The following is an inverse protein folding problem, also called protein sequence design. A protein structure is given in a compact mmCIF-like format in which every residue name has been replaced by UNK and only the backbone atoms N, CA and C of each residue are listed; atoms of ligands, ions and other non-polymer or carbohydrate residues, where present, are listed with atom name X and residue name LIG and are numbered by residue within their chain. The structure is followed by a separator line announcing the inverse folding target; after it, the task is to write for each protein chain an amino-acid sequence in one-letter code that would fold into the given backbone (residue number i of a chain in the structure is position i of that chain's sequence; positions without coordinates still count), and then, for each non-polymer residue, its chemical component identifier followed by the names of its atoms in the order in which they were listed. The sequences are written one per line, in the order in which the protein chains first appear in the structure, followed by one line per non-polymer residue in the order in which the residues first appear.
data_IF_789957130134
#
_entry.id   IF_789957130134
#
_cell.length_a   1.000
_cell.length_b   1.000
_cell.length_c   1.000
_cell.angle_alpha   90.00
_cell.angle_beta   90.00
_cell.angle_gamma   90.00
#
_symmetry.space_group_name_H-M   'P 1'
#
loop_
_entity.id
_entity.type
_entity.pdbx_description
1 polymer ?
#
# COMPACT_ATOMS: atom_id res chain seq x y z
N UNK A 1 -12.74 -64.08 47.89
CA UNK A 1 -13.23 -62.72 47.52
C UNK A 1 -12.25 -62.01 47.05
N UNK A 2 -11.73 -61.76 46.09
CA UNK A 2 -10.46 -61.36 45.37
C UNK A 2 -10.54 -59.52 45.70
N UNK A 3 -9.32 -58.88 46.02
CA UNK A 3 -8.61 -57.73 46.29
C UNK A 3 -8.88 -56.83 45.03
N UNK A 4 -9.37 -55.59 44.73
CA UNK A 4 -8.71 -54.72 43.88
C UNK A 4 -8.16 -53.44 44.63
N UNK A 5 -7.02 -52.99 44.84
CA UNK A 5 -6.11 -52.24 45.43
C UNK A 5 -6.03 -51.29 44.00
N UNK A 6 -6.94 -49.79 43.95
CA UNK A 6 -6.48 -49.56 42.70
C UNK A 6 -5.92 -48.48 42.85
N UNK A 7 -4.69 -48.47 42.54
CA UNK A 7 -2.89 -47.70 42.23
C UNK A 7 -3.84 -46.92 41.20
N UNK A 8 -4.05 -45.38 41.92
CA UNK A 8 -3.70 -43.97 41.17
C UNK A 8 -2.37 -43.16 40.43
N UNK A 9 -2.48 -44.05 39.31
CA UNK A 9 -1.39 -43.16 39.10
C UNK A 9 -1.48 -41.70 38.70
N UNK A 10 -0.69 -41.03 39.26
CA UNK A 10 -0.27 -39.56 39.30
C UNK A 10 0.45 -39.24 37.83
N UNK A 11 -0.65 -38.95 36.76
CA UNK A 11 0.02 -38.07 35.45
C UNK A 11 0.67 -36.84 35.71
N UNK A 12 1.73 -36.57 35.25
CA UNK A 12 2.88 -35.62 35.50
C UNK A 12 1.98 -34.59 35.26
N UNK A 13 0.90 -33.22 35.65
CA UNK A 13 1.24 -31.95 35.06
C UNK A 13 1.99 -31.69 34.48
N UNK A 14 1.61 -31.24 33.30
CA UNK A 14 3.13 -30.54 31.98
C UNK A 14 2.84 -29.42 32.91
N UNK A 15 3.93 -28.41 33.04
CA UNK A 15 4.11 -27.13 33.52
C UNK A 15 2.78 -26.60 32.34
N UNK A 16 1.99 -25.59 32.71
CA UNK A 16 1.27 -24.87 32.26
C UNK A 16 2.09 -23.57 31.69
N UNK A 17 2.58 -23.64 30.54
CA UNK A 17 3.70 -22.60 30.26
C UNK A 17 2.47 -21.21 30.92
N UNK A 18 3.69 -20.45 31.25
CA UNK A 18 2.98 -19.09 31.37
C UNK A 18 2.25 -18.59 29.71
N UNK A 19 1.47 -17.80 29.52
CA UNK A 19 0.94 -17.63 28.63
C UNK A 19 1.82 -15.89 28.50
N UNK A 20 2.49 -16.60 27.58
CA UNK A 20 2.76 -15.24 26.44
C UNK A 20 2.02 -14.51 26.56
N UNK A 21 1.85 -13.31 26.54
CA UNK A 21 0.50 -12.44 26.23
C UNK A 21 0.53 -12.37 24.36
N UNK A 22 -0.93 -12.33 24.17
CA UNK A 22 -0.92 -12.61 22.89
C UNK A 22 -0.05 -11.63 21.62
N UNK A 23 0.64 -12.16 21.03
CA UNK A 23 1.74 -11.29 19.87
C UNK A 23 0.95 -10.51 18.88
N UNK A 24 1.45 -9.06 19.30
CA UNK A 24 0.89 -8.19 18.54
C UNK A 24 1.59 -8.09 17.09
N UNK A 25 0.49 -8.12 16.19
CA UNK A 25 1.20 -8.19 14.62
C UNK A 25 0.64 -6.13 14.10
N UNK A 26 1.00 -5.62 13.74
CA UNK A 26 0.76 -4.53 12.98
C UNK A 26 0.80 -4.69 11.74
N UNK A 27 -0.59 -4.28 11.04
CA UNK A 27 -0.90 -4.34 9.95
C UNK A 27 -1.17 -2.94 9.05
N UNK A 28 -0.17 -2.22 8.12
CA UNK A 28 -0.77 -1.06 7.43
C UNK A 28 -1.40 -1.49 6.42
N UNK A 29 -2.25 -1.32 5.59
CA UNK A 29 -2.70 -1.38 4.43
C UNK A 29 -2.67 -0.10 3.64
N UNK A 30 -1.52 0.07 3.02
CA UNK A 30 -1.00 1.20 2.10
C UNK A 30 -1.37 1.14 0.31
N UNK A 31 -1.71 2.24 -0.04
CA UNK A 31 -1.66 2.39 -1.53
C UNK A 31 -0.90 3.71 -1.53
N UNK A 32 -0.89 3.98 -3.42
CA UNK A 32 -0.44 5.05 -4.15
C UNK A 32 -0.75 6.47 -3.12
N UNK A 33 -1.87 6.73 -2.79
CA UNK A 33 -2.37 7.92 -1.72
C UNK A 33 -2.00 7.94 -0.68
N UNK A 34 -1.55 6.74 -0.20
CA UNK A 34 -1.02 7.17 1.36
C UNK A 34 0.59 7.24 1.24
N UNK A 35 0.96 7.75 0.31
CA UNK A 35 2.58 8.14 -0.19
C UNK A 35 2.28 9.85 0.13
N UNK A 36 0.85 9.84 -1.01
CA UNK A 36 0.62 11.30 -1.05
C UNK A 36 0.14 12.73 -0.25
N UNK A 37 0.68 12.10 1.37
CA UNK A 37 0.87 13.52 2.11
C UNK A 37 1.22 12.99 2.87
N UNK A 38 2.70 11.99 3.08
CA UNK A 38 4.41 12.79 3.67
C UNK A 38 4.40 14.39 3.11
N UNK A 39 3.97 14.87 2.23
CA UNK A 39 4.22 16.22 1.68
C UNK A 39 2.56 17.06 2.90
N UNK A 40 2.92 17.68 3.39
CA UNK A 40 1.63 18.57 4.41
C UNK A 40 1.79 20.06 3.29
N UNK A 41 0.41 20.81 3.44
CA UNK A 41 0.55 21.85 3.17
C UNK A 41 1.43 22.70 3.80
N UNK A 42 2.54 22.91 3.17
CA UNK A 42 3.37 24.02 3.95
C UNK A 42 5.11 23.55 4.04
N UNK A 43 5.34 22.54 3.01
CA UNK A 43 6.73 22.10 2.84
C UNK A 43 7.23 22.28 1.37
N UNK A 44 6.90 23.20 0.47
CA UNK A 44 7.68 23.44 -0.51
C UNK A 44 8.96 24.25 -0.02
N UNK A 45 9.78 23.26 -0.10
CA UNK A 45 11.09 23.53 -0.62
C UNK A 45 11.18 24.57 -1.68
N UNK A 46 11.63 25.88 -1.42
CA UNK A 46 11.48 26.86 -2.21
C UNK A 46 10.21 28.00 -2.24
N UNK A 47 10.91 29.03 -1.49
CA UNK A 47 10.67 30.28 -1.31
C UNK A 47 9.26 31.38 -1.12
N UNK A 48 9.64 31.72 0.52
CA UNK A 48 9.10 33.06 0.32
C UNK A 48 7.05 33.41 0.78
N UNK A 49 7.77 33.86 2.18
CA UNK A 49 6.35 34.81 2.28
C UNK A 49 5.39 34.88 2.95
N UNK A 50 5.20 34.93 4.52
CA UNK A 50 4.06 34.88 4.92
C UNK A 50 3.44 36.58 4.45
N UNK A 51 2.17 36.40 4.05
CA UNK A 51 1.47 38.12 3.82
C UNK A 51 -0.43 37.56 3.33
N UNK A 52 -0.53 38.19 5.25
CA UNK A 52 -2.13 37.98 4.67
C UNK A 52 -2.62 38.95 3.99
N UNK A 53 -4.20 38.54 3.57
CA UNK A 53 -5.38 39.57 2.91
C UNK A 53 -6.04 39.28 2.34
N UNK A 54 -7.37 39.80 3.04
CA UNK A 54 -8.46 39.21 2.70
C UNK A 54 -8.84 41.16 2.41
N UNK A 55 -10.10 41.09 1.10
CA UNK A 55 -10.34 42.52 0.92
C UNK A 55 -10.01 43.01 -0.21
N UNK A 56 -10.84 43.09 -1.60
CA UNK A 56 -11.76 43.69 -1.74
C UNK A 56 -11.53 45.21 -2.42
N UNK A 57 -11.94 45.62 -3.54
CA UNK A 57 -12.18 46.80 -4.69
C UNK A 57 -11.39 47.45 -4.72
N UNK A 58 -11.48 48.24 -6.16
CA UNK A 58 -12.24 48.64 -6.83
C UNK A 58 -11.46 49.84 -7.52
N UNK A 59 -11.98 50.54 -8.89
CA UNK A 59 -11.29 51.39 -9.28
C UNK A 59 -9.68 51.61 -9.86
N UNK A 60 -8.98 51.63 -11.37
CA UNK A 60 -9.62 52.43 -12.32
C UNK A 60 -8.47 53.30 -12.82
N UNK A 61 -8.47 53.42 -14.08
CA UNK A 61 -7.61 54.31 -15.19
C UNK A 61 -6.78 54.07 -15.89
N UNK A 62 -6.78 54.13 -17.34
CA UNK A 62 -6.33 53.88 -18.39
C UNK A 62 -5.85 55.47 -19.61
N UNK A 63 -5.25 55.70 -20.27
CA UNK A 63 -4.06 56.02 -20.80
C UNK A 63 -3.84 57.59 -21.06
N UNK A 64 -2.51 58.11 -21.71
CA UNK A 64 -2.53 58.65 -22.58
C UNK A 64 -0.68 58.10 -23.47
N UNK A 65 -0.37 57.47 -24.94
CA UNK A 65 -0.78 58.23 -25.77
C UNK A 65 1.00 58.75 -26.14
N UNK A 66 1.47 57.54 -27.07
CA UNK A 66 1.54 57.49 -28.21
C UNK A 66 2.78 58.28 -28.86
N UNK A 67 3.72 58.35 -29.38
CA UNK A 67 4.69 59.35 -30.57
C UNK A 67 5.65 58.09 -30.62
N UNK A 68 5.56 57.39 -32.09
CA UNK A 68 6.35 57.70 -33.49
C UNK A 68 7.64 56.60 -33.29
N UNK A 69 7.61 55.38 -34.62
CA UNK A 69 6.98 55.52 -35.97
C UNK A 69 8.06 54.73 -36.52
N UNK A 70 8.16 53.63 -36.93
CA UNK A 70 8.56 53.00 -38.05
C UNK A 70 7.99 51.29 -38.41
N UNK A 71 7.11 51.25 -39.50
CA UNK A 71 6.63 50.55 -40.95
C UNK A 71 7.39 49.40 -40.39
N UNK A 72 7.07 48.20 -40.76
CA UNK A 72 5.41 47.95 -41.33
C UNK A 72 4.79 46.43 -41.61
N UNK A 73 4.11 46.07 -41.35
CA UNK A 73 3.15 45.33 -41.23
C UNK A 73 3.74 43.53 -42.79
N UNK A 74 2.88 42.92 -42.85
CA UNK A 74 2.28 41.74 -42.37
C UNK A 74 2.56 40.50 -43.57
N UNK A 75 2.66 39.38 -42.95
CA UNK A 75 2.27 38.30 -43.44
C UNK A 75 2.26 36.62 -42.87
N UNK A 76 0.77 36.74 -43.23
CA UNK A 76 -0.18 35.63 -43.09
C UNK A 76 0.40 34.26 -43.79
N UNK A 77 0.18 33.18 -43.66
CA UNK A 77 0.06 31.91 -44.15
C UNK A 77 0.64 30.48 -43.82
N UNK A 78 -0.44 29.47 -43.94
CA UNK A 78 0.00 27.82 -42.99
C UNK A 78 0.81 27.49 -44.42
N UNK A 79 1.80 26.17 -44.37
CA UNK A 79 1.82 24.97 -45.12
C UNK A 79 3.19 24.77 -46.02
N UNK A 80 3.51 23.87 -45.19
CA UNK A 80 4.35 22.48 -46.59
C UNK A 80 5.87 23.14 -46.79
N UNK A 81 6.84 22.08 -46.20
CA UNK A 81 8.14 21.82 -46.99
C UNK A 81 8.76 21.02 -46.70
N UNK A 82 9.42 20.20 -46.89
CA UNK A 82 9.85 18.89 -46.78
C UNK A 82 11.27 19.25 -46.85
N UNK A 83 12.85 18.59 -46.53
CA UNK A 83 13.91 18.28 -46.74
C UNK A 83 15.11 19.15 -46.30
N UNK A 84 16.09 18.75 -45.60
CA UNK A 84 17.10 18.15 -45.14
C UNK A 84 18.29 19.50 -45.57
N UNK A 85 19.09 19.80 -44.22
CA UNK A 85 20.42 19.15 -44.60
C UNK A 85 20.69 19.32 -43.21
N UNK A 86 21.58 18.06 -42.87
CA UNK A 86 22.19 17.98 -42.12
C UNK A 86 24.01 18.42 -41.42
N UNK A 87 24.09 18.56 -40.59
CA UNK A 87 25.35 19.07 -40.00
C UNK A 87 25.42 19.59 -38.73
N UNK A 88 26.04 19.09 -37.11
CA UNK A 88 26.74 17.71 -37.15
C UNK A 88 26.51 17.83 -35.34
N UNK A 89 26.56 16.97 -35.15
CA UNK A 89 27.01 16.69 -33.39
C UNK A 89 26.66 15.41 -32.84
N UNK A 90 27.86 14.50 -32.87
CA UNK A 90 27.99 13.27 -32.11
C UNK A 90 27.55 12.65 -31.10
N UNK A 91 27.29 11.39 -30.56
CA UNK A 91 26.57 10.59 -29.72
C UNK A 91 27.33 10.86 -28.57
N UNK A 92 27.06 11.69 -27.71
CA UNK A 92 27.17 12.01 -25.79
C UNK A 92 26.36 11.15 -25.49
N UNK A 93 26.56 10.00 -25.19
CA UNK A 93 26.17 9.62 -23.99
C UNK A 93 25.71 9.92 -22.64
N UNK A 94 24.39 9.54 -22.73
CA UNK A 94 23.58 9.89 -21.62
C UNK A 94 22.93 7.95 -21.18
N UNK A 95 23.85 8.14 -20.50
CA UNK A 95 23.42 6.46 -20.08
C UNK A 95 22.20 5.96 -19.61
N UNK A 96 21.60 4.82 -20.37
CA UNK A 96 20.61 4.38 -20.34
C UNK A 96 20.29 3.23 -18.64
N UNK A 97 20.96 4.20 -17.58
CA UNK A 97 21.70 3.29 -16.87
C UNK A 97 22.19 3.54 -14.83
N UNK A 98 20.64 4.51 -14.73
CA UNK A 98 20.12 4.61 -12.93
C UNK A 98 18.95 5.19 -12.66
N UNK A 99 17.80 4.36 -13.49
CA UNK A 99 15.92 4.02 -13.27
C UNK A 99 16.34 2.96 -12.66
N UNK A 100 16.57 3.10 -11.39
CA UNK A 100 16.66 1.57 -10.38
C UNK A 100 15.34 0.35 -10.16
N UNK A 101 15.41 -0.21 -10.65
CA UNK A 101 14.44 -1.42 -11.14
C UNK A 101 14.51 -2.33 -9.78
N UNK A 102 14.10 -1.10 -8.69
CA UNK A 102 13.86 -1.44 -7.88
C UNK A 102 12.50 -0.88 -6.95
N UNK A 103 11.82 -0.27 -7.13
CA UNK A 103 10.40 0.87 -6.85
C UNK A 103 9.38 0.08 -7.89
N UNK A 104 9.67 -0.40 -8.47
CA UNK A 104 8.72 -1.14 -9.88
C UNK A 104 8.18 -2.51 -9.91
N UNK A 105 8.45 -3.36 -8.37
CA UNK A 105 8.26 -4.88 -8.48
C UNK A 105 7.09 -5.02 -7.23
N UNK A 106 6.65 -4.40 -6.18
CA UNK A 106 5.16 -4.59 -5.61
C UNK A 106 4.62 -3.30 -5.90
N UNK A 107 3.43 -3.87 -6.59
CA UNK A 107 2.24 -2.82 -7.03
C UNK A 107 1.71 -1.74 -6.26
N UNK A 108 1.40 -0.54 -6.98
CA UNK A 108 1.10 0.55 -5.95
C UNK A 108 0.03 0.59 -4.79
N UNK A 109 -0.39 -0.86 -4.51
CA UNK A 109 -1.44 -1.11 -3.25
C UNK A 109 0.10 -2.13 -2.43
N UNK A 110 0.02 -2.26 -0.95
CA UNK A 110 0.39 -3.27 -0.65
C UNK A 110 -0.09 -3.36 1.16
N UNK A 111 -0.36 -4.50 1.71
CA UNK A 111 -0.06 -5.04 2.86
C UNK A 111 1.00 -5.28 3.64
N UNK A 112 1.58 -4.50 4.55
CA UNK A 112 2.47 -4.32 5.26
C UNK A 112 2.36 -4.67 7.01
N UNK A 113 3.20 -5.64 7.40
CA UNK A 113 3.55 -5.92 8.20
C UNK A 113 4.80 -5.30 9.36
N UNK A 114 4.84 -5.50 10.79
CA UNK A 114 6.10 -5.20 11.33
C UNK A 114 6.84 -6.14 11.60
N UNK A 115 6.11 -7.85 11.65
CA UNK A 115 6.87 -8.86 11.65
C UNK A 115 6.45 -10.11 10.68
N UNK A 116 7.44 -10.82 9.79
CA UNK A 116 7.23 -11.54 9.30
C UNK A 116 6.68 -12.73 9.70
N UNK A 117 7.80 -12.97 11.36
CA UNK A 117 7.43 -14.50 12.36
C UNK A 117 6.60 -14.16 13.20
N UNK A 118 6.28 -14.69 14.12
CA UNK A 118 5.55 -14.92 15.16
C UNK A 118 5.12 -16.36 15.51
N UNK A 119 5.44 -16.37 17.04
CA UNK A 119 5.12 -17.36 17.83
C UNK A 119 3.86 -18.20 17.55
N UNK A 120 3.67 -19.46 17.58
CA UNK A 120 2.50 -20.20 17.38
C UNK A 120 1.39 -19.95 19.06
N UNK A 121 0.33 -19.72 18.70
CA UNK A 121 -0.58 -19.05 19.64
C UNK A 121 -1.66 -18.16 19.15
N UNK A 122 -2.33 -17.07 20.35
CA UNK A 122 -2.87 -16.42 20.17
C UNK A 122 -2.17 -15.15 19.82
N UNK A 123 -2.73 -14.74 18.21
CA UNK A 123 -1.97 -13.33 17.58
C UNK A 123 -2.84 -12.55 17.25
N UNK A 124 -2.64 -11.21 17.88
CA UNK A 124 -3.74 -10.16 18.03
C UNK A 124 -3.07 -9.07 16.67
N UNK A 125 -3.97 -8.98 15.55
CA UNK A 125 -3.75 -8.04 14.67
C UNK A 125 -4.29 -6.84 14.61
N UNK A 126 -3.08 -5.63 15.05
CA UNK A 126 -3.91 -4.19 14.75
C UNK A 126 -3.79 -3.55 13.33
N UNK A 127 -5.06 -3.42 13.07
CA UNK A 127 -4.83 -3.37 11.50
C UNK A 127 -5.22 -1.58 11.31
N UNK A 128 -4.45 -1.56 9.94
CA UNK A 128 -4.63 0.65 9.75
C UNK A 128 -4.84 0.33 8.15
N UNK A 129 -5.92 1.08 7.52
CA UNK A 129 -5.90 0.92 6.30
C UNK A 129 -5.44 2.79 6.29
N UNK A 130 -4.33 3.13 6.05
CA UNK A 130 -3.72 4.12 5.76
C UNK A 130 -3.84 4.26 4.30
N UNK A 131 -4.49 4.26 3.33
CA UNK A 131 -5.49 4.89 2.26
C UNK A 131 -6.26 5.78 2.96
N UNK A 132 -6.15 7.03 1.92
CA UNK A 132 -6.86 8.66 1.84
C UNK A 132 -7.95 8.41 0.88
N UNK A 133 -8.42 7.49 0.12
CA UNK A 133 -9.44 6.84 -0.84
C UNK A 133 -9.96 5.89 -1.55
N UNK A 134 -9.12 4.62 -0.61
CA UNK A 134 -9.68 3.83 -0.82
C UNK A 134 -9.83 2.50 0.00
N UNK A 135 -10.69 1.63 -0.31
CA UNK A 135 -11.18 0.51 0.58
C UNK A 135 -10.43 -0.63 0.77
N UNK A 136 -9.78 -0.99 2.25
CA UNK A 136 -9.05 -2.20 2.18
C UNK A 136 -9.51 -3.36 3.06
N UNK A 137 -9.28 -4.57 2.90
CA UNK A 137 -9.36 -5.18 4.07
C UNK A 137 -8.39 -6.22 4.40
N UNK A 138 -7.69 -6.88 5.39
CA UNK A 138 -6.79 -8.21 5.25
C UNK A 138 -7.99 -9.33 5.74
N UNK A 139 -7.95 -10.42 5.21
CA UNK A 139 -7.82 -11.67 4.75
C UNK A 139 -6.77 -12.45 6.00
N UNK A 140 -6.79 -13.26 6.70
CA UNK A 140 -5.69 -14.50 6.50
C UNK A 140 -6.18 -15.71 6.65
N UNK A 141 -5.60 -16.20 5.91
CA UNK A 141 -5.26 -17.42 4.94
C UNK A 141 -4.28 -18.28 5.03
N UNK A 142 -4.62 -19.40 5.67
CA UNK A 142 -3.95 -20.28 6.14
C UNK A 142 -3.41 -21.34 4.35
N UNK A 143 -2.10 -21.42 4.10
CA UNK A 143 -1.69 -22.00 3.05
C UNK A 143 -0.04 -22.86 3.35
N UNK A 144 -0.31 -24.03 2.50
CA UNK A 144 0.85 -24.95 3.09
C UNK A 144 2.71 -24.59 2.70
N UNK A 145 2.53 -22.97 2.07
CA UNK A 145 4.14 -22.48 1.70
C UNK A 145 3.55 -20.86 1.34
N UNK A 146 4.54 -20.49 1.57
CA UNK A 146 4.33 -18.50 1.62
C UNK A 146 4.20 -18.56 0.61
N UNK A 147 4.24 -18.95 -0.80
CA UNK A 147 4.41 -18.55 -2.52
C UNK A 147 3.58 -19.15 -2.75
N UNK A 148 2.07 -19.53 -2.03
CA UNK A 148 1.24 -20.83 -2.29
C UNK A 148 0.44 -19.90 -3.43
N UNK A 149 0.08 -19.84 -4.62
CA UNK A 149 -0.52 -19.61 -5.38
C UNK A 149 -2.24 -19.57 -4.86
N UNK A 150 -2.50 -18.58 -4.34
CA UNK A 150 -4.51 -18.49 -4.54
C UNK A 150 -5.32 -18.84 -5.43
N UNK A 151 -6.32 -19.16 -5.74
CA UNK A 151 -7.41 -19.49 -6.86
C UNK A 151 -7.81 -18.01 -6.71
N UNK A 152 -8.10 -17.55 -7.77
CA UNK A 152 -8.84 -16.57 -8.26
C UNK A 152 -9.72 -16.21 -9.56
N UNK A 153 -10.99 -15.82 -9.33
CA UNK A 153 -11.72 -15.65 -10.29
C UNK A 153 -11.93 -13.98 -10.91
N UNK A 154 -11.77 -14.09 -12.13
CA UNK A 154 -11.26 -12.94 -12.50
C UNK A 154 -12.51 -12.36 -13.10
N UNK A 155 -13.71 -13.26 -12.92
CA UNK A 155 -14.81 -12.45 -12.96
C UNK A 155 -15.65 -11.34 -11.89
N UNK A 156 -15.41 -11.64 -10.58
CA UNK A 156 -15.33 -11.24 -9.74
C UNK A 156 -14.33 -9.93 -9.08
N UNK A 157 -12.98 -10.45 -9.80
CA UNK A 157 -12.01 -10.20 -9.72
C UNK A 157 -11.47 -10.25 -8.34
N UNK A 158 -11.65 -11.36 -7.49
CA UNK A 158 -11.41 -11.71 -5.73
C UNK A 158 -10.90 -13.28 -5.72
N UNK A 159 -10.48 -13.49 -5.12
CA UNK A 159 -9.85 -14.79 -4.12
C UNK A 159 -11.62 -15.38 -3.77
N UNK A 160 -11.77 -16.22 -4.21
CA UNK A 160 -13.30 -16.86 -3.94
C UNK A 160 -12.55 -18.07 -2.37
N UNK A 161 -13.42 -17.27 -1.65
CA UNK A 161 -13.12 -17.57 -0.08
C UNK A 161 -13.65 -18.82 0.23
N UNK A 162 -14.49 -19.49 -0.47
CA UNK A 162 -14.73 -20.77 0.12
C UNK A 162 -13.90 -21.69 -0.51
N UNK A 163 -13.16 -21.42 -1.23
CA UNK A 163 -11.45 -22.27 -1.69
C UNK A 163 -10.74 -22.28 -0.90
N UNK A 164 -10.65 -21.54 0.14
CA UNK A 164 -9.37 -21.41 0.54
C UNK A 164 -9.81 -20.92 2.09
N UNK A 165 -8.68 -21.42 3.09
CA UNK A 165 -9.01 -21.62 5.04
C UNK A 165 -8.95 -20.20 5.22
N UNK A 166 -9.81 -18.96 5.29
CA UNK A 166 -9.81 -18.10 5.93
C UNK A 166 -9.87 -17.96 7.63
N UNK A 167 -9.31 -17.90 8.31
CA UNK A 167 -8.96 -17.39 9.83
C UNK A 167 -9.80 -16.27 10.40
N UNK A 168 -9.67 -15.21 9.88
CA UNK A 168 -10.16 -13.83 9.78
C UNK A 168 -10.27 -13.01 9.18
N UNK A 169 -11.22 -11.99 9.06
CA UNK A 169 -11.29 -10.67 7.84
C UNK A 169 -11.99 -9.65 9.18
N UNK A 170 -11.43 -8.56 8.61
CA UNK A 170 -11.57 -7.23 8.73
C UNK A 170 -12.98 -6.75 8.47
N UNK A 171 -13.47 -7.29 7.25
CA UNK A 171 -14.63 -7.02 6.22
C UNK A 171 -13.71 -5.52 5.55
N UNK A 172 -14.25 -4.72 5.14
CA UNK A 172 -14.35 -3.68 4.16
C UNK A 172 -13.81 -2.31 5.27
N UNK A 173 -12.42 -1.72 5.08
CA UNK A 173 -12.60 -0.61 5.78
C UNK A 173 -12.40 0.35 5.12
N UNK A 174 -13.05 1.81 5.88
CA UNK A 174 -12.57 2.84 4.89
C UNK A 174 -11.30 3.55 4.97
N UNK A 175 -11.07 4.19 4.59
CA UNK A 175 -9.86 5.32 4.67
C UNK A 175 -9.68 5.94 5.97
N UNK A 176 -8.43 5.12 6.14
CA UNK A 176 -7.72 5.62 8.19
C UNK A 176 -8.69 4.99 8.88
N UNK A 177 -9.41 4.04 8.71
CA UNK A 177 -9.75 3.55 9.91
C UNK A 177 -8.87 2.34 10.60
N UNK A 178 -9.06 1.74 11.59
CA UNK A 178 -8.44 0.81 12.25
C UNK A 178 -9.36 -0.24 12.60
N UNK A 179 -9.03 -1.67 12.94
CA UNK A 179 -9.43 -2.39 13.12
C UNK A 179 -8.54 -3.65 13.33
N UNK A 180 -9.83 -4.47 14.63
CA UNK A 180 -8.78 -5.50 15.11
C UNK A 180 -9.07 -6.88 14.98
N UNK A 181 -8.06 -7.81 15.08
CA UNK A 181 -8.13 -9.34 14.75
C UNK A 181 -7.86 -10.16 16.01
N UNK A 182 -8.30 -10.66 16.20
CA UNK A 182 -7.37 -12.12 17.85
C UNK A 182 -7.85 -13.22 16.90
N UNK A 183 -6.67 -14.15 16.38
CA UNK A 183 -6.67 -15.34 15.52
C UNK A 183 -5.61 -16.40 16.51
N UNK A 184 -6.38 -17.29 16.56
CA UNK A 184 -5.42 -18.34 17.06
C UNK A 184 -4.66 -19.44 16.22
N UNK A 185 -3.37 -19.03 15.99
CA UNK A 185 -2.50 -19.68 15.04
C UNK A 185 -1.32 -20.93 15.18
N UNK A 186 -1.77 -21.85 14.48
CA UNK A 186 -0.88 -23.18 14.59
C UNK A 186 0.59 -22.43 13.97
N UNK A 187 1.95 -23.33 14.44
CA UNK A 187 2.64 -22.99 13.33
C UNK A 187 2.54 -23.88 11.79
N UNK A 188 3.38 -22.72 10.95
CA UNK A 188 2.82 -22.99 9.70
C UNK A 188 3.10 -21.46 8.78
N UNK A 189 2.22 -21.67 7.61
CA UNK A 189 2.73 -20.49 6.74
C UNK A 189 1.03 -20.33 6.23
N UNK A 190 1.08 -18.55 6.48
CA UNK A 190 0.22 -17.81 6.36
C UNK A 190 0.15 -16.75 5.39
N UNK A 191 -0.97 -16.35 4.56
CA UNK A 191 -0.93 -15.21 3.74
C UNK A 191 -1.88 -14.12 4.24
N UNK A 192 -1.76 -12.61 4.51
CA UNK A 192 -2.40 -11.67 5.08
C UNK A 192 -2.75 -11.25 3.44
N UNK A 193 -4.38 -11.56 2.83
CA UNK A 193 -4.24 -10.95 1.64
C UNK A 193 -5.48 -9.79 1.94
N UNK A 194 -5.36 -8.71 0.85
CA UNK A 194 -6.44 -8.02 0.43
C UNK A 194 -7.67 -8.32 -0.62
N UNK A 195 -8.64 -8.18 -0.22
CA UNK A 195 -9.36 -9.40 -1.06
C UNK A 195 -10.65 -8.67 -2.06
N UNK A 196 -10.73 -7.63 -1.97
CA UNK A 196 -11.08 -6.02 -1.91
C UNK A 196 -11.23 -6.21 -4.23
N UNK A 197 -11.96 -6.20 -4.56
CA UNK A 197 -12.04 -6.75 -5.88
C UNK A 197 -10.88 -5.87 -6.96
N UNK A 198 -9.77 -7.23 -7.50
CA UNK A 198 -8.67 -6.55 -8.02
C UNK A 198 -7.14 -6.29 -7.12
N UNK A 199 -7.37 -6.58 -5.88
CA UNK A 199 -6.72 -6.15 -4.74
C UNK A 199 -5.06 -6.99 -4.79
N UNK A 200 -5.76 -8.03 -4.61
CA UNK A 200 -5.02 -9.05 -4.75
C UNK A 200 -4.10 -9.62 -5.45
N UNK A 201 -4.51 -9.38 -6.80
CA UNK A 201 -3.68 -9.32 -8.27
C UNK A 201 -3.09 -8.14 -8.42
N UNK A 202 -2.98 -6.91 -7.96
CA UNK A 202 -2.49 -5.98 -7.51
C UNK A 202 -1.28 -6.03 -6.52
N UNK A 203 -0.76 -7.06 -5.85
CA UNK A 203 -0.12 -7.05 -5.15
C UNK A 203 -0.24 -7.25 -3.86
N UNK A 204 -1.50 -6.96 -3.00
CA UNK A 204 -1.76 -6.78 -1.72
C UNK A 204 -1.83 -8.25 -1.16
N UNK A 205 -0.85 -8.84 -0.89
CA UNK A 205 -0.42 -9.82 -0.23
C UNK A 205 1.03 -10.09 -0.11
N UNK A 206 0.98 -10.76 1.59
CA UNK A 206 2.05 -10.44 2.33
C UNK A 206 2.14 -11.90 3.04
N UNK A 207 3.02 -12.60 2.79
CA UNK A 207 3.49 -13.94 3.91
C UNK A 207 3.64 -13.97 5.24
N UNK A 208 3.37 -14.36 6.27
CA UNK A 208 3.41 -14.52 7.58
C UNK A 208 4.11 -15.96 8.12
N UNK A 209 4.90 -16.11 9.08
CA UNK A 209 5.55 -17.43 9.46
C UNK A 209 5.48 -17.55 10.62
N UNK A 210 4.18 -18.80 10.80
CA UNK A 210 3.91 -18.82 12.24
C UNK A 210 5.17 -19.96 13.06
N UNK A 211 5.69 -19.98 13.77
CA UNK A 211 6.96 -20.74 14.66
C UNK A 211 6.34 -21.67 15.60
N UNK A 212 6.88 -22.60 15.83
CA UNK A 212 6.79 -22.99 17.44
C UNK A 212 7.38 -22.69 18.57
#
# INVERSE_FOLDING_TARGET
MVLFAAVAVLAPLAPLHAADGPVTVKVALVDVSSAMGMGGPGSGWGGGGWGGGRGMMGYGFAPPGTEDGQRGGPGWGPGGGWGGRWGGGGPGMMGSGMMGGGMMAGGMMAVRIDQSTVKAGPVHFDVTNWSRGMLHEVLIVAVDHPNAPLPYDYATAKVPEEQVKVLGDTGDMQPNASKTLDVTLAAGSYLLICNVPGHYAAGMVTPLTVTP
#
